data_IF_423511969890
#
_entry.id   IF_423511969890
#
_cell.length_a   1.000
_cell.length_b   1.000
_cell.length_c   1.000
_cell.angle_alpha   90.00
_cell.angle_beta   90.00
_cell.angle_gamma   90.00
#
_symmetry.space_group_name_H-M   'P 1'
#
loop_
_entity.id
_entity.type
_entity.pdbx_description
1 polymer ?
#
# COMPACT_ATOMS: atom_id res chain seq x y z
N UNK A 1 -1.83 17.06 -11.43
CA UNK A 1 -2.40 17.25 -12.82
C UNK A 1 -2.64 15.34 -12.72
N UNK A 2 -3.85 14.99 -13.27
CA UNK A 2 -4.19 13.51 -13.51
C UNK A 2 -4.01 13.87 -14.84
N UNK A 3 -3.61 12.73 -15.75
CA UNK A 3 -3.40 12.40 -17.45
C UNK A 3 -4.77 12.03 -17.76
N UNK A 4 -5.27 13.13 -18.74
CA UNK A 4 -6.59 13.07 -19.32
C UNK A 4 -6.68 11.51 -20.40
N UNK A 5 -7.98 10.65 -19.38
CA UNK A 5 -7.64 9.54 -19.93
C UNK A 5 -7.19 8.36 -19.09
N UNK A 6 -6.57 8.59 -18.03
CA UNK A 6 -6.16 8.33 -16.86
C UNK A 6 -6.96 7.54 -15.82
N UNK A 7 -7.62 6.54 -15.77
CA UNK A 7 -8.68 5.69 -15.08
C UNK A 7 -7.89 6.04 -13.08
N UNK A 8 -6.62 6.67 -12.80
CA UNK A 8 -5.99 6.76 -11.83
C UNK A 8 -6.06 8.28 -11.29
N UNK A 9 -6.25 8.38 -10.39
CA UNK A 9 -6.42 9.57 -9.26
C UNK A 9 -5.50 9.81 -8.62
N UNK A 10 -4.90 9.00 -8.46
CA UNK A 10 -3.64 9.09 -7.84
C UNK A 10 -2.37 7.33 -8.10
N UNK A 11 -1.13 7.04 -8.73
CA UNK A 11 -0.23 6.27 -8.55
C UNK A 11 1.00 6.92 -8.51
N UNK A 12 1.63 6.37 -7.51
CA UNK A 12 2.72 6.93 -6.85
C UNK A 12 3.68 5.66 -6.22
N UNK A 13 4.88 5.33 -6.46
CA UNK A 13 6.05 4.72 -5.74
C UNK A 13 6.94 5.74 -4.82
N UNK A 14 7.06 5.29 -3.63
CA UNK A 14 7.75 5.49 -2.97
C UNK A 14 9.17 4.87 -2.47
N UNK A 15 10.22 5.26 -2.16
CA UNK A 15 11.53 4.75 -1.51
C UNK A 15 11.84 5.96 -0.50
N UNK A 16 12.30 4.51 0.47
CA UNK A 16 12.74 5.86 1.66
C UNK A 16 14.32 4.94 2.38
N UNK A 17 15.24 5.79 2.72
CA UNK A 17 16.09 4.93 3.48
C UNK A 17 15.74 5.74 5.21
N UNK A 18 15.54 4.96 5.93
CA UNK A 18 15.77 5.10 7.15
C UNK A 18 17.39 5.28 7.90
N UNK A 19 17.27 6.45 8.96
CA UNK A 19 18.61 6.72 9.98
C UNK A 19 19.20 5.63 10.20
N UNK A 20 18.48 4.07 10.49
CA UNK A 20 18.99 3.07 10.82
C UNK A 20 17.65 2.03 10.54
N UNK A 21 18.20 0.69 11.14
CA UNK A 21 17.38 -0.44 11.14
C UNK A 21 16.14 -0.32 12.31
N UNK A 22 16.87 0.19 13.31
CA UNK A 22 15.52 0.30 14.21
C UNK A 22 14.22 1.47 13.85
N UNK A 23 14.85 2.29 13.28
CA UNK A 23 13.88 3.79 12.52
C UNK A 23 13.22 2.97 11.45
N UNK A 24 13.58 2.25 10.74
CA UNK A 24 12.48 1.34 9.78
C UNK A 24 11.47 0.84 10.47
N UNK A 25 11.84 -0.87 11.58
CA UNK A 25 11.35 -1.28 12.13
C UNK A 25 9.69 -0.78 13.08
N UNK A 26 10.35 0.41 13.63
CA UNK A 26 9.66 1.14 14.07
C UNK A 26 8.39 1.93 13.69
N UNK A 27 8.47 2.65 12.24
CA UNK A 27 7.96 2.97 11.35
C UNK A 27 6.58 1.61 10.52
N UNK A 28 7.57 0.85 10.44
CA UNK A 28 7.06 -0.44 10.53
C UNK A 28 5.60 -1.11 11.36
N UNK A 29 6.21 -0.73 12.43
CA UNK A 29 5.24 -1.01 13.98
C UNK A 29 3.91 -0.17 14.25
N UNK A 30 4.34 1.12 13.72
CA UNK A 30 3.19 2.43 14.09
C UNK A 30 2.77 1.99 12.73
N UNK A 31 2.53 1.81 11.23
CA UNK A 31 2.45 1.59 10.04
C UNK A 31 1.49 0.42 10.12
N UNK A 32 1.75 -1.05 10.54
CA UNK A 32 0.66 -2.06 11.33
C UNK A 32 -0.63 -1.80 12.51
N UNK A 33 0.32 -0.89 13.13
CA UNK A 33 -0.82 -0.38 14.31
C UNK A 33 -1.44 0.32 13.62
N UNK A 34 -1.53 1.78 12.74
CA UNK A 34 -2.51 2.02 12.41
C UNK A 34 -3.74 1.52 11.39
N UNK A 35 -3.19 1.05 10.42
CA UNK A 35 -3.63 -0.13 9.39
C UNK A 35 -4.61 -0.94 10.32
N UNK A 36 -4.34 -1.58 11.77
CA UNK A 36 -5.35 -2.30 12.30
C UNK A 36 -6.47 -1.83 13.15
N UNK A 37 -5.85 -0.67 13.29
CA UNK A 37 -7.07 0.32 13.68
C UNK A 37 -8.23 0.77 12.73
N UNK A 38 -7.58 0.80 11.94
CA UNK A 38 -8.49 1.33 10.34
C UNK A 38 -9.61 0.35 10.10
N UNK A 39 -8.57 -0.58 10.01
CA UNK A 39 -9.85 -1.72 9.84
C UNK A 39 -10.73 -2.35 10.78
N UNK A 40 -10.19 -2.19 12.48
CA UNK A 40 -11.03 -2.46 13.64
C UNK A 40 -12.25 -1.23 13.38
N UNK A 41 -11.84 0.03 12.66
CA UNK A 41 -12.69 1.04 12.90
C UNK A 41 -13.81 1.18 11.66
N UNK A 42 -13.26 -0.15 10.45
CA UNK A 42 -13.75 0.42 9.36
C UNK A 42 -13.83 1.68 8.86
N UNK A 43 -12.65 2.09 8.71
CA UNK A 43 -12.55 3.93 8.39
C UNK A 43 -11.35 4.67 9.05
N UNK A 44 -11.20 6.10 8.75
CA UNK A 44 -10.20 6.83 9.28
C UNK A 44 -10.51 8.38 9.40
N UNK A 45 -9.65 9.10 10.36
CA UNK A 45 -10.08 10.41 9.62
C UNK A 45 -9.33 10.90 8.73
N UNK A 46 -9.97 11.97 7.83
CA UNK A 46 -9.81 12.31 6.88
C UNK A 46 -9.58 14.29 7.12
N UNK A 47 -8.45 14.76 7.72
CA UNK A 47 -8.86 16.34 7.80
C UNK A 47 -9.83 16.32 8.74
N UNK A 48 -9.70 15.82 9.73
CA UNK A 48 -11.16 15.69 11.03
C UNK A 48 -12.04 15.02 10.60
N UNK A 49 -12.72 15.09 9.92
CA UNK A 49 -13.85 13.36 9.38
C UNK A 49 -13.80 12.33 9.23
N UNK A 50 -13.82 11.42 9.54
CA UNK A 50 -14.46 10.06 9.68
C UNK A 50 -14.62 9.62 8.27
N UNK A 51 -13.89 9.12 7.41
CA UNK A 51 -14.38 8.46 6.60
C UNK A 51 -14.40 7.10 6.21
N UNK A 52 -15.67 6.30 6.16
CA UNK A 52 -15.89 4.84 6.44
C UNK A 52 -15.16 3.95 5.07
N UNK A 53 -14.45 3.13 5.17
CA UNK A 53 -13.35 2.10 4.53
C UNK A 53 -14.30 0.94 4.79
N UNK A 54 -14.21 0.35 2.95
CA UNK A 54 -14.71 -0.90 2.99
C UNK A 54 -13.42 -1.39 2.26
N UNK A 55 -12.96 -2.83 3.80
CA UNK A 55 -11.96 -3.70 2.87
C UNK A 55 -12.17 -4.81 2.48
N UNK A 56 -11.70 -5.11 1.39
CA UNK A 56 -11.40 -6.26 0.40
C UNK A 56 -10.43 -7.45 0.69
N UNK A 57 -10.54 -8.86 0.46
CA UNK A 57 -9.79 -9.83 0.06
C UNK A 57 -8.85 -9.68 -0.95
N UNK A 58 -7.50 -9.80 -0.71
CA UNK A 58 -7.04 -9.72 -1.87
C UNK A 58 -6.68 -11.12 -2.83
N UNK A 59 -6.71 -11.25 -4.13
CA UNK A 59 -6.55 -12.23 -4.96
C UNK A 59 -5.44 -12.95 -4.62
N UNK A 60 -5.26 -14.43 -4.91
CA UNK A 60 -4.27 -15.29 -4.82
C UNK A 60 -3.44 -14.67 -6.11
N UNK A 61 -2.32 -14.70 -5.31
CA UNK A 61 -1.27 -14.03 -6.09
C UNK A 61 0.04 -14.97 -5.71
N UNK A 62 0.92 -15.27 -6.94
CA UNK A 62 2.44 -15.56 -6.84
C UNK A 62 3.17 -14.54 -6.90
N UNK A 63 3.12 -12.89 -6.95
CA UNK A 63 4.23 -12.46 -6.25
C UNK A 63 4.85 -12.55 -5.26
N UNK A 64 6.18 -12.89 -5.60
CA UNK A 64 7.26 -12.42 -4.59
C UNK A 64 7.14 -11.16 -3.93
N UNK A 65 6.37 -10.80 -2.62
CA UNK A 65 6.67 -9.60 -2.17
C UNK A 65 7.20 -9.85 -0.83
N UNK A 66 7.90 -8.87 0.14
CA UNK A 66 8.71 -9.18 1.52
C UNK A 66 7.91 -9.79 2.61
N UNK A 67 8.01 -10.80 3.05
CA UNK A 67 7.29 -11.67 4.17
C UNK A 67 6.36 -11.01 4.99
N UNK A 68 5.36 -11.83 5.02
CA UNK A 68 4.48 -10.58 6.19
C UNK A 68 4.20 -9.63 7.20
N UNK A 69 5.65 -10.18 7.95
CA UNK A 69 6.03 -9.69 9.06
C UNK A 69 6.79 -8.21 8.76
N UNK A 70 6.88 -8.03 7.83
CA UNK A 70 7.91 -6.77 7.37
C UNK A 70 6.94 -6.05 5.79
N UNK A 71 6.00 -6.41 5.99
CA UNK A 71 5.07 -5.91 4.56
C UNK A 71 3.73 -5.57 5.23
N UNK A 72 2.65 -4.70 4.33
CA UNK A 72 1.55 -4.56 4.88
C UNK A 72 1.11 -3.93 3.16
N UNK A 73 -0.27 -5.21 2.98
CA UNK A 73 -1.26 -4.72 1.78
C UNK A 73 -2.24 -4.83 1.83
N UNK A 74 -2.72 -3.18 1.69
CA UNK A 74 -3.93 -2.68 1.57
C UNK A 74 -4.55 -3.16 0.46
N UNK A 75 -6.10 -3.54 0.11
CA UNK A 75 -7.26 -2.93 -1.08
C UNK A 75 -8.72 -3.17 -0.23
N UNK A 76 -8.65 -1.41 -0.72
CA UNK A 76 -10.41 -0.90 0.10
C UNK A 76 -11.11 -0.20 -0.98
N UNK A 77 -12.25 -0.08 -0.25
CA UNK A 77 -12.76 1.61 -0.92
C UNK A 77 -12.83 2.23 0.31
N UNK A 78 -12.49 3.14 -0.05
CA UNK A 78 -12.54 4.80 0.88
C UNK A 78 -13.47 5.46 0.27
N UNK A 79 -14.62 6.21 1.45
CA UNK A 79 -15.83 6.70 1.22
C UNK A 79 -16.88 6.10 0.88
N UNK A 80 -17.98 6.60 0.44
CA UNK A 80 -19.35 6.32 -0.27
C UNK A 80 -19.49 7.33 -1.52
N UNK A 81 -20.38 7.07 -2.65
CA UNK A 81 -21.08 7.96 -3.41
C UNK A 81 -19.85 8.55 -4.48
N UNK A 82 -20.06 10.14 -4.48
CA UNK A 82 -19.03 10.77 -5.33
C UNK A 82 -17.57 10.61 -5.31
N UNK A 83 -17.58 10.72 -3.54
CA UNK A 83 -16.35 10.77 -2.93
C UNK A 83 -15.46 9.94 -3.11
N UNK A 84 -16.40 8.39 -3.37
CA UNK A 84 -15.41 7.17 -3.20
C UNK A 84 -14.38 6.88 -4.08
N UNK A 85 -13.38 6.57 -3.65
CA UNK A 85 -12.03 5.85 -4.20
C UNK A 85 -11.90 4.41 -3.84
N UNK A 86 -11.34 3.76 -4.89
CA UNK A 86 -10.46 2.40 -4.48
C UNK A 86 -9.18 2.58 -4.30
N UNK A 87 -8.53 1.52 -2.81
CA UNK A 87 -7.16 1.80 -2.82
C UNK A 87 -6.50 0.72 -3.32
N UNK A 88 -5.47 0.42 -3.82
CA UNK A 88 -4.30 -0.75 -3.47
C UNK A 88 -3.02 -0.04 -3.05
N UNK A 89 -2.76 -0.53 -1.80
CA UNK A 89 -1.61 -0.07 -1.41
C UNK A 89 -0.36 -1.61 -0.84
N UNK A 90 0.73 -1.17 -1.50
CA UNK A 90 1.83 -1.72 -1.09
C UNK A 90 2.74 -1.22 -0.31
N UNK A 91 3.21 -1.63 1.26
CA UNK A 91 3.91 -1.15 1.73
C UNK A 91 5.22 -2.09 2.36
N UNK A 92 6.27 -2.04 1.97
CA UNK A 92 7.50 -3.30 2.26
C UNK A 92 8.65 -2.53 2.82
N UNK A 93 9.36 -3.38 3.51
CA UNK A 93 10.67 -3.04 4.52
C UNK A 93 11.58 -4.09 4.39
N UNK A 94 12.98 -3.64 4.05
CA UNK A 94 14.04 -4.45 4.41
C UNK A 94 14.81 -3.26 5.03
N UNK A 95 16.01 -4.25 6.09
CA UNK A 95 16.85 -3.61 6.73
C UNK A 95 16.31 -2.15 7.05
N UNK A 96 17.11 -1.68 6.59
CA UNK A 96 16.96 0.27 6.97
C UNK A 96 15.98 1.01 5.88
N UNK A 97 15.47 0.30 4.70
CA UNK A 97 14.78 0.37 3.87
C UNK A 97 13.60 0.17 3.32
N UNK A 98 12.66 1.03 2.69
CA UNK A 98 10.96 1.01 2.66
C UNK A 98 10.82 1.02 1.39
N UNK A 99 10.01 0.44 0.96
CA UNK A 99 9.26 1.04 -0.56
C UNK A 99 7.67 1.07 -0.22
N UNK A 100 7.08 1.97 -0.83
CA UNK A 100 5.67 1.96 -0.85
C UNK A 100 4.94 2.01 -2.53
N UNK A 101 4.06 1.50 -2.69
CA UNK A 101 2.85 1.81 -3.66
C UNK A 101 1.76 2.01 -3.94
N UNK A 102 1.15 2.78 -4.36
CA UNK A 102 -0.16 3.23 -4.18
C UNK A 102 -0.77 3.26 -5.30
N UNK A 103 -2.22 2.98 -5.75
CA UNK A 103 -3.18 3.26 -6.58
C UNK A 103 -4.30 3.37 -6.44
N UNK A 104 -5.03 4.71 -6.83
CA UNK A 104 -5.94 5.13 -6.10
C UNK A 104 -6.54 5.43 -7.63
N UNK A 105 -8.11 4.42 -7.56
CA UNK A 105 -8.98 5.45 -9.00
C UNK A 105 -9.98 5.99 -8.28
N UNK A 106 -11.10 6.57 -9.02
CA UNK A 106 -12.30 6.81 -8.90
C UNK A 106 -13.00 6.29 -8.49
N UNK A 107 -14.29 6.42 -7.76
CA UNK A 107 -15.60 5.55 -7.54
C UNK A 107 -15.64 4.47 -7.10
N UNK A 108 -16.88 4.07 -6.66
CA UNK A 108 -17.13 2.60 -5.74
C UNK A 108 -16.92 1.36 -6.81
N UNK A 109 -16.46 1.28 -7.99
CA UNK A 109 -16.23 -0.08 -8.41
C UNK A 109 -14.67 -0.44 -8.32
N UNK A 110 -14.51 -1.55 -7.47
CA UNK A 110 -13.37 -2.56 -6.79
C UNK A 110 -12.80 -2.21 -7.94
N UNK A 111 -11.17 -1.85 -8.04
CA UNK A 111 -10.48 -2.49 -8.91
C UNK A 111 -10.37 -4.07 -9.21
N UNK A 112 -9.99 -4.68 -10.26
CA UNK A 112 -10.68 -5.74 -11.11
C UNK A 112 -8.96 -6.32 -10.51
N UNK A 113 -9.70 -8.19 -10.08
CA UNK A 113 -8.45 -8.68 -9.91
C UNK A 113 -7.56 -8.58 -10.60
N UNK A 114 -7.37 -8.88 -12.12
CA UNK A 114 -6.00 -9.01 -12.96
C UNK A 114 -5.03 -7.99 -12.65
N UNK A 115 -5.93 -6.65 -11.98
CA UNK A 115 -5.33 -5.34 -12.26
C UNK A 115 -4.20 -5.48 -11.05
N UNK A 116 -5.52 -5.46 -9.71
CA UNK A 116 -4.34 -5.62 -8.44
C UNK A 116 -3.77 -6.57 -8.57
N UNK A 117 -3.56 -8.26 -9.55
CA UNK A 117 -2.13 -8.72 -9.86
C UNK A 117 -1.38 -8.55 -10.55
N UNK A 118 -1.33 -7.79 -11.58
CA UNK A 118 -0.39 -6.75 -12.36
C UNK A 118 0.20 -6.04 -11.32
N UNK A 119 -0.36 -5.19 -10.47
CA UNK A 119 0.36 -4.16 -9.78
C UNK A 119 1.03 -4.81 -8.56
N UNK A 120 0.57 -6.10 -7.82
CA UNK A 120 1.78 -6.79 -7.03
C UNK A 120 2.57 -7.52 -7.23
N UNK A 121 2.83 -7.49 -9.16
CA UNK A 121 3.99 -7.96 -9.78
C UNK A 121 4.51 -7.13 -9.83
N UNK A 122 4.39 -5.88 -9.77
CA UNK A 122 5.45 -4.38 -9.50
C UNK A 122 5.58 -4.28 -8.12
N UNK A 123 5.13 -4.66 -7.68
CA UNK A 123 5.17 -4.38 -6.20
C UNK A 123 6.25 -5.77 -5.98
N UNK A 124 6.21 -6.77 -6.39
CA UNK A 124 7.51 -7.74 -6.65
C UNK A 124 8.51 -7.39 -6.68
N UNK A 125 8.70 -6.97 -8.10
CA UNK A 125 10.13 -5.96 -8.77
C UNK A 125 10.57 -5.08 -7.80
N UNK A 126 9.65 -4.54 -7.01
CA UNK A 126 10.34 -3.54 -5.85
C UNK A 126 10.76 -4.11 -4.66
N UNK A 127 10.08 -5.05 -4.20
CA UNK A 127 10.71 -5.94 -3.63
C UNK A 127 12.13 -6.50 -3.96
N UNK A 128 12.18 -7.35 -4.42
CA UNK A 128 13.67 -7.86 -5.03
C UNK A 128 14.92 -6.82 -5.36
N UNK A 129 14.69 -5.30 -5.39
CA UNK A 129 15.27 -4.57 -5.39
C UNK A 129 15.67 -4.12 -4.03
N UNK A 130 14.73 -3.69 -3.01
CA UNK A 130 14.64 -3.75 -1.94
C UNK A 130 15.69 -4.49 -1.01
N UNK A 131 15.42 -5.99 -1.02
CA UNK A 131 16.50 -6.86 -0.70
C UNK A 131 17.84 -6.56 -1.04
N UNK A 132 17.58 -6.62 -2.52
CA UNK A 132 19.36 -6.38 -2.91
C UNK A 132 20.06 -4.99 -2.14
N UNK A 133 19.15 -4.16 -1.93
CA UNK A 133 19.61 -2.57 -1.04
C UNK A 133 20.17 -3.08 0.03
N UNK A 134 19.43 -3.83 0.73
CA UNK A 134 19.75 -4.05 2.24
C UNK A 134 21.28 -4.92 2.32
N UNK A 135 21.11 -5.86 1.26
CA UNK A 135 21.93 -6.87 1.54
C UNK A 135 23.34 -6.65 1.24
N UNK A 136 23.81 -5.38 0.34
CA UNK A 136 25.35 -4.79 -0.16
C UNK A 136 25.42 -3.73 1.14
N UNK A 137 24.85 -3.37 2.03
CA UNK A 137 24.93 -2.81 3.39
C UNK A 137 25.42 -3.79 4.90
N UNK A 138 25.05 -5.17 4.65
CA UNK A 138 25.54 -5.84 5.99
C UNK A 138 26.58 -6.29 6.51
#
# INVERSE_FOLDING_TARGET
MTKVGSPYLFLSSESVKYRSASAASAALAELKKNYEACVANKGGSENGTFTEYSFQALPKSNANLIDEKSRVVVRATIGTGISARQLLGIYQYSGMYFTGLYIVTAGEKPIPDEEILRWMQAGALMAERLQASATIQG
#
